data_IF_755038467537
#
_entry.id   IF_755038467537
#
_cell.length_a   1.000
_cell.length_b   1.000
_cell.length_c   1.000
_cell.angle_alpha   90.00
_cell.angle_beta   90.00
_cell.angle_gamma   90.00
#
_symmetry.space_group_name_H-M   'P 1'
#
loop_
_entity.id
_entity.type
_entity.pdbx_description
1 polymer ?
#
# COMPACT_ATOMS: atom_id res chain seq x y z
N UNK A 1 27.53 16.68 9.11
CA UNK A 1 27.49 15.17 8.53
C UNK A 1 26.20 15.15 8.28
N UNK A 2 25.42 15.32 7.38
CA UNK A 2 24.18 14.80 6.84
C UNK A 2 24.46 13.65 6.88
N UNK A 3 23.33 12.61 7.72
CA UNK A 3 23.11 11.34 7.59
C UNK A 3 22.55 11.09 6.04
N UNK A 4 22.44 10.50 5.34
CA UNK A 4 22.00 10.65 4.35
C UNK A 4 20.92 9.64 4.44
N UNK A 5 19.16 9.64 4.49
CA UNK A 5 18.26 9.31 4.66
C UNK A 5 17.89 7.69 4.09
N UNK A 6 17.85 6.54 5.08
CA UNK A 6 18.13 5.62 4.87
C UNK A 6 16.62 4.59 4.64
N UNK A 7 16.24 4.85 3.69
CA UNK A 7 15.08 3.98 3.06
C UNK A 7 15.78 2.12 3.08
N UNK A 8 14.89 1.19 3.49
CA UNK A 8 15.15 -0.31 3.40
C UNK A 8 13.90 -0.96 3.09
N UNK A 9 13.98 -1.16 1.99
CA UNK A 9 12.61 -1.79 1.11
C UNK A 9 12.31 -3.54 1.36
N UNK A 10 11.64 -4.08 1.77
CA UNK A 10 11.20 -5.50 2.29
C UNK A 10 10.15 -5.89 1.25
N UNK A 11 10.72 -6.58 0.06
CA UNK A 11 9.61 -7.07 -0.97
C UNK A 11 9.96 -9.11 -1.13
N UNK A 12 8.82 -9.18 -1.75
CA UNK A 12 9.42 -10.59 -2.23
C UNK A 12 8.37 -10.86 -3.96
N UNK A 13 8.62 -10.95 -4.99
CA UNK A 13 8.22 -11.47 -6.09
C UNK A 13 6.64 -12.23 -5.58
N UNK A 14 5.63 -11.35 -6.64
CA UNK A 14 3.88 -11.63 -6.81
C UNK A 14 3.55 -11.81 -5.54
N UNK A 15 4.02 -10.58 -5.07
CA UNK A 15 3.56 -9.98 -3.81
C UNK A 15 2.46 -8.35 -4.04
N UNK A 16 2.02 -7.98 -3.09
CA UNK A 16 1.62 -6.54 -3.01
C UNK A 16 2.68 -5.44 -3.11
N UNK A 17 4.02 -5.98 -2.53
CA UNK A 17 4.99 -5.24 -2.65
C UNK A 17 5.33 -4.99 -3.88
N UNK A 18 5.14 -6.03 -4.86
CA UNK A 18 5.34 -5.52 -6.12
C UNK A 18 5.19 -3.59 -6.87
N UNK A 19 4.21 -3.85 -6.16
CA UNK A 19 3.81 -2.40 -6.45
C UNK A 19 4.26 -0.90 -5.79
N UNK A 20 4.42 -1.13 -4.26
CA UNK A 20 5.74 -0.42 -3.70
C UNK A 20 6.88 -0.58 -4.14
N UNK A 21 7.12 -1.48 -5.10
CA UNK A 21 8.77 -1.30 -5.75
C UNK A 21 8.69 -0.80 -7.04
N UNK A 22 7.94 -0.80 -7.88
CA UNK A 22 7.32 -0.01 -8.98
C UNK A 22 7.43 1.63 -8.76
N UNK A 23 6.79 2.16 -7.25
CA UNK A 23 6.87 3.34 -6.87
C UNK A 23 7.98 3.59 -6.63
N UNK A 24 8.33 3.23 -5.78
CA UNK A 24 10.28 3.43 -5.45
C UNK A 24 10.82 3.80 -6.98
N UNK A 25 10.73 3.31 -7.59
CA UNK A 25 11.34 2.66 -8.96
C UNK A 25 10.86 4.12 -9.85
N UNK A 26 9.47 4.72 -9.93
CA UNK A 26 9.46 5.47 -10.40
C UNK A 26 9.52 6.87 -10.23
N UNK A 27 9.73 7.09 -8.67
CA UNK A 27 10.19 8.33 -7.27
C UNK A 27 11.50 8.53 -7.84
N UNK A 28 12.90 7.03 -8.27
CA UNK A 28 13.76 7.52 -8.61
C UNK A 28 14.53 7.70 -7.25
N UNK A 29 13.98 7.10 -6.01
CA UNK A 29 14.81 7.28 -4.74
C UNK A 29 14.91 5.96 -4.59
N UNK A 30 16.36 6.32 -3.57
CA UNK A 30 17.76 5.73 -3.25
C UNK A 30 17.13 5.14 -2.10
N UNK A 31 17.54 3.56 -2.17
CA UNK A 31 16.67 2.56 -1.12
C UNK A 31 17.79 1.37 -1.54
N UNK A 32 17.95 0.84 0.33
CA UNK A 32 18.19 -0.88 0.10
C UNK A 32 17.15 -1.65 -0.21
N UNK A 33 17.20 -2.81 -1.16
CA UNK A 33 16.28 -3.55 -1.42
C UNK A 33 16.53 -4.98 -0.37
N UNK A 34 15.65 -5.08 0.33
CA UNK A 34 16.24 -6.65 0.75
C UNK A 34 14.75 -7.83 0.69
N UNK A 35 15.11 -8.76 -0.37
CA UNK A 35 14.12 -9.20 -1.10
C UNK A 35 13.95 -10.91 -0.13
N UNK A 36 12.90 -11.19 0.43
CA UNK A 36 12.38 -11.94 1.18
C UNK A 36 11.93 -13.26 0.40
N UNK A 37 12.68 -14.82 0.54
CA UNK A 37 12.12 -16.00 -0.28
C UNK A 37 10.74 -15.93 0.85
N UNK A 38 9.56 -16.01 0.17
CA UNK A 38 7.97 -16.40 1.38
C UNK A 38 8.09 -17.82 0.88
N UNK A 39 8.81 -18.81 0.02
CA UNK A 39 8.97 -20.26 0.22
C UNK A 39 9.44 -20.82 1.45
N UNK A 40 10.43 -20.08 1.31
CA UNK A 40 11.45 -20.84 2.40
C UNK A 40 11.00 -20.25 3.84
N UNK A 41 9.88 -19.37 3.70
CA UNK A 41 9.28 -19.11 5.10
C UNK A 41 10.16 -17.91 5.74
N UNK A 42 10.55 -17.20 5.41
CA UNK A 42 11.67 -15.73 5.90
C UNK A 42 11.21 -15.08 6.06
N UNK A 43 9.52 -14.71 5.78
CA UNK A 43 9.02 -13.62 6.51
C UNK A 43 8.59 -14.10 8.02
N UNK A 44 8.24 -15.61 8.22
CA UNK A 44 8.00 -15.92 9.71
C UNK A 44 9.40 -16.30 10.51
N UNK A 45 10.46 -15.85 9.93
CA UNK A 45 11.71 -16.01 10.90
C UNK A 45 11.91 -14.81 11.80
N UNK A 46 12.52 -14.75 12.61
CA UNK A 46 12.32 -13.93 14.42
C UNK A 46 13.24 -13.13 13.10
N UNK A 47 13.81 -13.21 12.37
CA UNK A 47 15.06 -12.25 11.84
C UNK A 47 14.27 -10.65 11.23
N UNK A 48 12.90 -11.54 10.62
CA UNK A 48 12.09 -10.57 10.24
C UNK A 48 11.04 -10.36 10.53
N UNK A 49 10.85 -11.18 11.61
CA UNK A 49 9.91 -10.31 12.89
C UNK A 49 9.63 -9.69 13.57
N UNK A 50 11.23 -9.42 13.87
CA UNK A 50 11.89 -8.30 14.62
C UNK A 50 11.67 -7.13 13.92
N UNK A 51 11.48 -6.78 12.65
CA UNK A 51 10.85 -5.64 11.83
C UNK A 51 9.65 -5.55 11.68
N UNK A 52 9.00 -6.52 10.78
CA UNK A 52 7.23 -6.80 10.81
C UNK A 52 7.20 -7.57 11.76
N UNK A 53 6.60 -7.93 12.58
CA UNK A 53 5.70 -8.87 13.75
C UNK A 53 4.71 -9.55 13.18
N UNK A 54 4.21 -8.20 11.97
CA UNK A 54 2.76 -8.98 10.97
C UNK A 54 3.53 -10.26 9.91
N UNK A 55 4.79 -9.97 9.96
CA UNK A 55 5.34 -11.14 8.97
C UNK A 55 4.57 -10.98 7.23
N UNK A 56 4.83 -9.73 7.16
CA UNK A 56 3.82 -9.58 5.32
C UNK A 56 4.88 -8.07 5.18
N UNK A 57 5.03 -8.36 3.75
CA UNK A 57 5.39 -7.27 2.50
C UNK A 57 3.95 -6.89 2.24
N UNK A 58 4.26 -5.50 1.46
CA UNK A 58 5.57 -4.34 1.52
C UNK A 58 5.70 -4.28 3.39
N UNK A 59 6.79 -3.54 3.51
CA UNK A 59 7.58 -3.17 4.56
C UNK A 59 8.37 -2.12 4.42
N UNK A 60 8.38 -1.04 4.78
CA UNK A 60 9.64 0.11 4.57
C UNK A 60 10.50 0.72 6.02
N UNK A 61 11.27 0.58 5.77
CA UNK A 61 11.86 1.35 7.07
C UNK A 61 12.93 2.51 6.54
N UNK A 62 12.08 3.75 7.23
CA UNK A 62 13.16 5.06 7.12
C UNK A 62 13.56 5.53 8.21
N UNK A 63 14.89 5.13 8.31
CA UNK A 63 15.78 5.92 9.64
C UNK A 63 15.26 5.24 10.83
N UNK A 64 15.03 3.66 11.07
CA UNK A 64 14.10 2.81 11.89
C UNK A 64 12.91 3.26 12.22
N UNK A 65 12.34 3.92 11.33
CA UNK A 65 10.54 3.78 11.46
C UNK A 65 9.85 2.86 10.55
N UNK A 66 9.30 1.30 10.88
CA UNK A 66 8.60 1.03 9.85
C UNK A 66 7.52 1.74 9.40
N UNK A 67 6.94 1.32 8.22
CA UNK A 67 5.79 2.05 7.29
C UNK A 67 5.31 0.37 7.07
N UNK A 68 4.13 -0.29 6.93
CA UNK A 68 3.15 -1.32 6.79
C UNK A 68 2.33 -0.98 6.01
N UNK A 69 1.71 -1.39 5.46
CA UNK A 69 0.22 -1.21 4.83
C UNK A 69 0.24 -0.47 3.39
N UNK A 70 -0.19 -1.34 2.28
CA UNK A 70 0.36 -0.41 0.96
C UNK A 70 -0.23 1.07 0.50
N UNK A 71 -1.44 1.21 1.32
CA UNK A 71 -1.71 2.42 1.26
C UNK A 71 -0.49 3.24 1.82
N UNK A 72 -0.44 3.32 2.97
CA UNK A 72 0.37 4.15 4.32
C UNK A 72 1.72 4.08 3.40
N UNK A 73 2.36 3.06 2.59
CA UNK A 73 3.78 3.35 1.89
C UNK A 73 3.52 4.30 0.75
N UNK A 74 2.57 3.88 0.19
CA UNK A 74 2.28 5.07 -1.60
C UNK A 74 2.36 6.75 -0.96
N UNK A 75 1.22 6.73 0.47
CA UNK A 75 1.21 8.18 0.98
C UNK A 75 2.64 8.40 1.42
N UNK A 76 3.09 7.62 2.13
CA UNK A 76 4.54 7.77 2.46
C UNK A 76 5.44 8.74 1.80
N UNK A 77 5.76 7.47 0.73
CA UNK A 77 6.51 7.54 -0.48
C UNK A 77 6.35 9.28 -1.27
N UNK A 78 4.85 9.48 -1.63
CA UNK A 78 4.51 10.06 -2.23
C UNK A 78 4.95 11.75 -1.84
N UNK A 79 4.40 11.73 -0.12
CA UNK A 79 4.79 13.07 0.71
C UNK A 79 6.54 13.17 1.07
N UNK A 80 7.22 12.16 0.62
CA UNK A 80 8.60 12.26 1.11
C UNK A 80 9.41 12.81 -0.54
N UNK A 81 8.86 12.26 -1.40
CA UNK A 81 9.33 13.20 -2.72
C UNK A 81 8.08 13.73 -3.71
N UNK A 82 7.76 14.93 -2.59
CA UNK A 82 6.65 15.58 -3.49
C UNK A 82 6.98 16.81 -4.71
N UNK A 83 8.28 16.56 -5.12
CA UNK A 83 8.98 17.01 -6.83
C UNK A 83 8.22 15.83 -7.81
N UNK A 84 8.28 14.68 -7.42
CA UNK A 84 7.65 14.28 -8.65
C UNK A 84 6.24 14.11 -8.83
N UNK A 85 5.29 14.57 -7.94
CA UNK A 85 3.81 15.10 -8.19
C UNK A 85 2.83 14.21 -8.18
N UNK A 86 3.21 12.78 -7.22
CA UNK A 86 2.52 12.21 -7.61
C UNK A 86 0.96 12.12 -6.57
N UNK A 87 1.48 13.18 -5.48
CA UNK A 87 0.11 13.58 -4.21
C UNK A 87 -0.04 14.97 -4.88
N UNK A 88 -1.12 15.20 -4.40
CA UNK A 88 -1.75 16.57 -3.79
C UNK A 88 -0.95 17.38 -2.38
N UNK A 89 -0.61 18.16 -2.81
CA UNK A 89 0.46 18.91 -1.55
C UNK A 89 -0.88 19.09 -0.24
N UNK A 90 -0.50 18.71 1.05
CA UNK A 90 -1.02 18.98 2.07
C UNK A 90 -1.91 20.40 2.45
N UNK A 91 -2.65 20.59 2.68
CA UNK A 91 -3.49 21.66 1.98
C UNK A 91 -4.31 22.16 1.00
N UNK A 92 -4.20 21.45 0.03
CA UNK A 92 -4.38 20.95 -1.26
C UNK A 92 -5.96 20.98 -1.11
N UNK A 93 -7.44 21.32 -1.62
CA UNK A 93 -8.27 20.47 -1.87
C UNK A 93 -8.21 19.35 -2.13
N UNK A 94 -7.53 18.60 -3.37
CA UNK A 94 -7.47 17.31 -3.72
C UNK A 94 -7.27 16.43 -3.06
N UNK A 95 -6.35 17.16 -1.82
CA UNK A 95 -5.68 15.83 -0.65
C UNK A 95 -6.82 14.97 -0.31
N UNK A 96 -7.96 15.55 -0.03
CA UNK A 96 -9.00 15.14 0.61
C UNK A 96 -9.35 13.49 -0.47
N UNK A 97 -9.74 13.83 -0.98
CA UNK A 97 -10.31 12.71 -2.54
C UNK A 97 -9.33 11.35 -2.85
N UNK A 98 -7.89 12.41 -2.71
CA UNK A 98 -6.20 11.22 -2.34
C UNK A 98 -6.52 10.48 -1.45
N UNK A 99 -6.82 11.16 -0.50
CA UNK A 99 -6.53 10.21 0.77
C UNK A 99 -7.62 9.59 0.91
N UNK A 100 -9.06 9.81 0.78
CA UNK A 100 -10.25 8.79 0.55
C UNK A 100 -9.66 7.62 -0.44
N UNK A 101 -9.55 7.93 -1.63
CA UNK A 101 -9.46 6.32 -2.49
C UNK A 101 -8.13 5.91 -1.73
N UNK A 102 -7.01 6.28 -1.37
CA UNK A 102 -5.81 5.47 -0.90
C UNK A 102 -6.45 4.29 0.72
N UNK A 103 -7.34 5.29 0.83
CA UNK A 103 -7.86 4.15 2.44
C UNK A 103 -9.02 3.27 2.09
N UNK A 104 -9.74 3.83 0.62
CA UNK A 104 -10.46 2.83 0.13
C UNK A 104 -10.06 1.97 -0.40
N UNK A 105 -8.88 2.00 -1.45
CA UNK A 105 -8.17 0.85 -1.46
C UNK A 105 -7.81 -0.06 -0.71
N UNK A 106 -7.37 -0.17 0.39
CA UNK A 106 -6.97 -0.80 1.43
C UNK A 106 -8.34 -1.54 2.41
N UNK A 107 -9.04 -0.54 2.52
CA UNK A 107 -10.65 -1.25 3.44
C UNK A 107 -11.39 -1.54 3.02
N UNK A 108 -11.80 -1.49 1.38
CA UNK A 108 -12.73 -2.03 0.13
C UNK A 108 -12.49 -2.25 -0.47
N UNK A 109 -11.90 -2.38 -1.28
CA UNK A 109 -11.75 -2.65 -2.45
C UNK A 109 -10.53 -4.24 -2.17
N UNK A 110 -10.07 -3.99 -1.64
CA UNK A 110 -8.83 -5.24 -1.87
C UNK A 110 -9.77 -6.31 -1.10
N UNK A 111 -9.84 -5.91 0.48
CA UNK A 111 -11.06 -7.25 0.95
C UNK A 111 -12.39 -7.60 -0.11
N UNK A 112 -12.94 -6.40 -0.54
CA UNK A 112 -14.33 -7.02 -1.51
C UNK A 112 -13.61 -7.91 -2.71
N UNK A 113 -11.99 -7.44 -3.45
CA UNK A 113 -11.76 -8.47 -4.31
C UNK A 113 -10.96 -9.44 -4.14
N UNK A 114 -10.99 -9.83 -2.98
CA UNK A 114 -10.46 -11.25 -1.99
C UNK A 114 -11.26 -11.75 -1.54
N UNK A 115 -12.16 -11.34 -1.16
CA UNK A 115 -13.64 -12.49 -0.58
C UNK A 115 -14.22 -13.14 -1.88
N UNK A 116 -14.49 -12.08 -2.93
CA UNK A 116 -14.87 -12.85 -4.11
C UNK A 116 -14.39 -13.97 -5.08
N UNK A 117 -12.67 -13.79 -4.58
CA UNK A 117 -11.83 -14.59 -4.98
C UNK A 117 -11.73 -15.95 -4.67
N UNK A 118 -12.19 -16.07 -3.56
CA UNK A 118 -12.13 -17.12 -2.74
C UNK A 118 -13.21 -17.33 -2.02
N UNK A 119 -14.02 -16.65 -2.91
CA UNK A 119 -16.05 -17.55 -2.85
C UNK A 119 -16.21 -17.17 -1.21
N UNK A 120 -15.94 -16.51 -0.58
CA UNK A 120 -15.96 -16.33 0.90
C UNK A 120 -18.10 -15.75 0.63
N UNK A 121 -18.90 -16.17 1.75
CA UNK A 121 -19.62 -15.81 2.12
C UNK A 121 -20.06 -14.45 2.16
N UNK A 122 -20.92 -13.50 1.96
CA UNK A 122 -20.71 -11.84 2.27
C UNK A 122 -21.08 -11.92 3.88
N UNK A 123 -20.32 -11.18 4.53
CA UNK A 123 -20.98 -10.61 5.69
C UNK A 123 -22.05 -9.94 5.59
N UNK A 124 -23.25 -9.87 6.56
CA UNK A 124 -24.64 -8.59 6.86
C UNK A 124 -24.03 -7.36 6.48
N UNK A 125 -24.73 -6.87 5.41
CA UNK A 125 -24.70 -5.66 5.08
C UNK A 125 -24.35 -4.52 5.87
N UNK A 126 -24.70 -4.50 7.59
CA UNK A 126 -24.46 -3.52 8.74
C UNK A 126 -23.35 -3.68 9.66
N UNK A 127 -22.81 -5.08 8.54
CA UNK A 127 -20.86 -5.46 9.61
C UNK A 127 -19.77 -4.98 8.46
N UNK A 128 -20.52 -4.98 7.02
CA UNK A 128 -19.29 -5.48 6.09
C UNK A 128 -18.64 -4.09 6.53
N UNK A 129 -17.56 -3.91 5.69
CA UNK A 129 -16.74 -2.64 5.87
C UNK A 129 -16.58 -2.36 4.39
N UNK A 130 -17.64 -2.57 3.63
CA UNK A 130 -17.56 -2.34 1.80
C UNK A 130 -18.88 -2.62 1.13
N UNK A 131 -20.14 -3.01 1.99
CA UNK A 131 -21.17 -4.07 1.62
C UNK A 131 -21.08 -5.02 0.99
N UNK A 132 -21.17 -5.01 -0.43
CA UNK A 132 -20.97 -6.02 -1.15
C UNK A 132 -19.99 -5.57 -2.49
N UNK A 133 -19.49 -6.67 -3.14
CA UNK A 133 -18.86 -6.67 -4.08
C UNK A 133 -18.95 -5.56 -4.89
N UNK A 134 -20.35 -4.98 -5.58
CA UNK A 134 -21.27 -4.05 -6.76
C UNK A 134 -21.34 -3.06 -5.79
N UNK A 135 -21.56 -3.05 -4.71
CA UNK A 135 -21.80 -1.36 -4.00
C UNK A 135 -20.77 -0.71 -3.85
N UNK A 136 -19.36 -1.64 -3.56
CA UNK A 136 -17.67 -1.09 -3.46
C UNK A 136 -17.43 -0.91 -5.01
N UNK A 137 -17.86 -1.72 -6.07
CA UNK A 137 -17.33 -1.00 -7.27
C UNK A 137 -17.93 0.15 -8.05
N UNK A 138 -19.56 0.09 -7.52
CA UNK A 138 -20.06 1.28 -8.50
C UNK A 138 -19.08 2.32 -8.17
N UNK A 139 -18.51 3.15 -7.26
CA UNK A 139 -18.02 4.73 -6.61
C UNK A 139 -16.97 4.45 -7.98
N UNK A 140 -16.22 3.50 -7.66
CA UNK A 140 -14.54 3.48 -8.63
C UNK A 140 -15.38 3.49 -9.73
N UNK A 141 -16.27 2.81 -10.38
CA UNK A 141 -16.48 3.00 -11.91
C UNK A 141 -16.88 4.31 -12.17
N UNK A 142 -17.68 4.75 -11.71
CA UNK A 142 -18.18 6.13 -11.82
C UNK A 142 -17.34 6.93 -11.75
N UNK A 143 -16.20 7.01 -10.55
CA UNK A 143 -14.88 7.68 -10.60
C UNK A 143 -13.88 7.93 -11.85
N UNK A 144 -13.75 6.36 -12.46
CA UNK A 144 -13.26 6.26 -14.06
C UNK A 144 -13.72 6.70 -15.01
N UNK A 145 -15.09 6.31 -14.94
CA UNK A 145 -16.10 7.12 -15.96
C UNK A 145 -15.68 8.77 -16.35
N UNK A 146 -15.07 9.19 -15.30
CA UNK A 146 -15.72 11.09 -15.61
C UNK A 146 -13.96 11.42 -15.97
N UNK A 147 -12.89 10.28 -15.76
CA UNK A 147 -11.42 11.22 -16.53
C UNK A 147 -10.63 12.23 -16.96
N UNK A 148 -9.79 11.94 -17.26
CA UNK A 148 -8.43 11.53 -16.87
C UNK A 148 -7.96 11.47 -15.59
N UNK A 149 -7.53 10.57 -15.18
CA UNK A 149 -6.98 10.28 -13.79
C UNK A 149 -5.10 10.32 -13.76
#
# INVERSE_FOLDING_TARGET
MTTESRLTFYHSPNTRSTAALILLEELGAPFELKVLDMKAGEQRQPAYLVINPMGKVPALVHDGALITEQPAVFIYLADLFPDAGLAPPIGDPLRGPYLRWMVFYGSCFEPAVIDRSMQREPAAMSTSPYGDYDMMLSPLTEQLAKGPY
#
